data_IF_409627143771
#
_entry.id   IF_409627143771
#
_cell.length_a   1.000
_cell.length_b   1.000
_cell.length_c   1.000
_cell.angle_alpha   90.00
_cell.angle_beta   90.00
_cell.angle_gamma   90.00
#
_symmetry.space_group_name_H-M   'P 1'
#
loop_
_entity.id
_entity.type
_entity.pdbx_description
1 polymer ?
#
# COMPACT_ATOMS: atom_id res chain seq x y z
N UNK A 1 -19.10 25.70 90.80
CA UNK A 1 -19.33 24.92 90.06
C UNK A 1 -19.39 25.22 88.76
N UNK A 2 -18.54 24.86 87.71
CA UNK A 2 -18.66 25.29 86.78
C UNK A 2 -19.19 24.43 85.45
N UNK A 3 -20.40 24.90 85.10
CA UNK A 3 -20.62 23.98 83.53
C UNK A 3 -19.90 24.06 82.51
N UNK A 4 -19.40 23.27 81.78
CA UNK A 4 -18.18 23.41 80.45
C UNK A 4 -19.72 22.94 79.53
N UNK A 5 -20.19 23.74 78.52
CA UNK A 5 -20.77 23.29 77.78
C UNK A 5 -20.28 23.08 76.32
N UNK A 6 -20.03 21.78 76.27
CA UNK A 6 -19.25 21.26 74.70
C UNK A 6 -20.02 21.51 73.20
N UNK A 7 -19.15 22.47 72.57
CA UNK A 7 -20.49 22.72 71.50
C UNK A 7 -19.58 21.69 70.29
N UNK A 8 -20.48 20.28 70.17
CA UNK A 8 -20.34 19.68 69.06
C UNK A 8 -20.33 20.54 67.19
N UNK A 9 -19.63 20.17 66.68
CA UNK A 9 -19.13 20.73 65.68
C UNK A 9 -19.28 19.72 64.26
N UNK A 10 -20.92 19.82 63.64
CA UNK A 10 -21.16 18.79 62.48
C UNK A 10 -20.56 19.72 61.33
N UNK A 11 -19.76 18.75 61.14
CA UNK A 11 -18.66 18.90 59.31
C UNK A 11 -19.85 18.14 58.65
N UNK A 12 -20.41 18.92 57.78
CA UNK A 12 -21.40 18.52 56.60
C UNK A 12 -20.13 18.50 55.61
N UNK A 13 -19.86 17.35 55.05
CA UNK A 13 -19.14 17.09 53.85
C UNK A 13 -19.99 16.91 52.55
N UNK A 14 -19.84 18.32 51.74
CA UNK A 14 -20.65 18.08 50.68
C UNK A 14 -19.85 17.24 49.65
N UNK A 15 -20.08 16.14 49.33
CA UNK A 15 -19.92 15.38 48.02
C UNK A 15 -20.60 15.74 46.80
N UNK A 16 -19.28 16.84 46.17
CA UNK A 16 -19.84 16.89 45.01
C UNK A 16 -19.36 15.90 43.77
N UNK A 17 -20.20 15.09 43.34
CA UNK A 17 -20.44 14.25 42.51
C UNK A 17 -20.33 15.17 40.99
N UNK A 18 -18.67 15.44 40.72
CA UNK A 18 -18.50 15.46 39.81
C UNK A 18 -19.25 14.21 38.01
N UNK A 19 -20.51 14.53 37.96
CA UNK A 19 -20.88 13.94 36.67
C UNK A 19 -20.23 14.53 35.74
N UNK A 20 -19.54 13.56 34.82
CA UNK A 20 -19.12 13.90 33.70
C UNK A 20 -20.24 14.46 32.80
N UNK A 21 -19.93 14.93 31.69
CA UNK A 21 -21.26 15.56 30.78
C UNK A 21 -21.30 14.00 29.78
N UNK A 22 -22.21 13.32 29.67
CA UNK A 22 -22.25 12.26 28.49
C UNK A 22 -21.57 12.98 27.92
N UNK A 23 -20.89 12.30 27.17
CA UNK A 23 -20.47 12.95 25.25
C UNK A 23 -21.58 12.11 24.58
N UNK A 24 -22.59 12.85 24.84
CA UNK A 24 -23.65 12.51 23.67
C UNK A 24 -22.38 12.66 21.94
N UNK A 25 -22.48 10.83 22.00
CA UNK A 25 -21.95 10.76 20.55
C UNK A 25 -22.99 11.16 19.77
N UNK A 26 -22.22 12.45 19.00
CA UNK A 26 -23.27 12.61 17.59
C UNK A 26 -23.22 11.30 16.69
N UNK A 27 -24.20 10.77 16.80
CA UNK A 27 -24.52 9.29 15.87
C UNK A 27 -24.65 10.11 14.66
N UNK A 28 -23.00 10.31 13.93
CA UNK A 28 -22.81 11.17 12.47
C UNK A 28 -24.00 9.54 11.70
N UNK A 29 -24.36 10.02 10.69
CA UNK A 29 -24.68 9.01 10.12
C UNK A 29 -23.72 7.79 9.75
N UNK A 30 -23.68 6.48 10.56
CA UNK A 30 -22.80 5.60 10.50
C UNK A 30 -23.33 5.61 8.82
N UNK A 31 -22.19 5.89 7.81
CA UNK A 31 -22.22 5.54 6.27
C UNK A 31 -22.03 3.90 6.70
N UNK A 32 -23.42 3.78 6.02
CA UNK A 32 -23.93 2.24 5.80
C UNK A 32 -22.48 1.01 5.45
N UNK A 33 -21.65 1.87 4.53
CA UNK A 33 -20.46 1.01 3.78
C UNK A 33 -19.17 0.75 5.48
N UNK A 34 -19.44 1.28 6.36
CA UNK A 34 -17.81 1.51 7.63
C UNK A 34 -19.00 0.38 8.48
N UNK A 35 -20.15 -0.03 8.14
CA UNK A 35 -20.26 -1.40 9.37
C UNK A 35 -19.22 -2.71 9.08
N UNK A 36 -18.73 -2.85 10.11
CA UNK A 36 -18.04 -4.31 10.28
C UNK A 36 -19.04 -5.38 9.37
N UNK A 37 -20.11 -5.13 9.34
CA UNK A 37 -20.85 -6.42 8.41
C UNK A 37 -20.48 -6.52 6.81
N UNK A 38 -20.00 -4.98 6.10
CA UNK A 38 -20.43 -4.68 4.77
C UNK A 38 -19.12 -5.13 5.14
N UNK A 39 -18.89 -6.30 3.32
CA UNK A 39 -17.55 -7.12 3.00
C UNK A 39 -17.14 -6.26 1.21
N UNK A 40 -16.32 -5.81 1.59
CA UNK A 40 -15.33 -5.66 0.41
C UNK A 40 -15.34 -6.35 -0.95
N UNK A 41 -15.79 -6.32 -2.23
CA UNK A 41 -16.17 -7.20 -3.37
C UNK A 41 -15.21 -6.89 -4.69
N UNK A 42 -14.59 -6.30 -4.40
CA UNK A 42 -13.16 -6.12 -5.32
C UNK A 42 -13.87 -5.05 -6.56
N UNK A 43 -12.55 -4.83 -7.55
CA UNK A 43 -13.28 -3.61 -8.58
C UNK A 43 -13.53 -4.40 -9.79
N UNK A 44 -13.57 -5.54 -9.78
CA UNK A 44 -13.96 -6.23 -10.98
C UNK A 44 -15.79 -6.48 -10.61
N UNK A 45 -15.85 -6.52 -9.27
CA UNK A 45 -17.45 -6.56 -9.67
C UNK A 45 -18.39 -5.24 -9.42
N UNK A 46 -17.41 -3.94 -9.23
CA UNK A 46 -17.68 -2.68 -9.54
C UNK A 46 -17.78 -2.69 -11.43
N UNK A 47 -16.74 -3.15 -12.07
CA UNK A 47 -16.98 -3.01 -13.58
C UNK A 47 -18.31 -3.60 -13.76
N UNK A 48 -19.04 -4.33 -13.60
CA UNK A 48 -20.38 -5.19 -14.17
C UNK A 48 -21.25 -4.19 -14.35
N UNK A 49 -21.39 -3.08 -13.59
CA UNK A 49 -21.96 -1.86 -13.92
C UNK A 49 -22.08 -0.72 -13.97
N UNK A 50 -20.31 -0.39 -13.95
CA UNK A 50 -19.81 1.14 -13.47
C UNK A 50 -18.35 0.50 -14.75
N UNK A 51 -19.00 0.13 -16.11
CA UNK A 51 -17.40 -0.56 -17.03
C UNK A 51 -16.67 0.98 -17.46
N UNK A 52 -17.34 2.40 -17.87
CA UNK A 52 -16.80 3.56 -18.26
C UNK A 52 -15.64 3.90 -17.03
N UNK A 53 -16.37 3.98 -16.11
CA UNK A 53 -15.95 4.33 -15.14
C UNK A 53 -14.79 3.78 -14.68
N UNK A 54 -14.59 2.50 -14.37
CA UNK A 54 -13.46 1.33 -14.51
C UNK A 54 -12.47 1.36 -15.56
N UNK A 55 -12.83 1.93 -16.70
CA UNK A 55 -11.89 1.82 -18.36
C UNK A 55 -11.25 2.86 -17.57
N UNK A 56 -11.61 4.33 -17.58
CA UNK A 56 -11.20 5.61 -17.30
C UNK A 56 -10.16 5.45 -16.04
N UNK A 57 -10.67 5.30 -14.68
CA UNK A 57 -9.78 4.80 -13.83
C UNK A 57 -8.33 4.18 -13.76
N UNK A 58 -8.32 2.21 -14.36
CA UNK A 58 -7.29 2.42 -15.15
C UNK A 58 -6.19 3.05 -15.28
N UNK A 59 -6.61 4.33 -16.22
CA UNK A 59 -5.52 5.17 -16.97
C UNK A 59 -5.07 5.97 -16.65
N UNK A 60 -5.37 5.92 -14.97
CA UNK A 60 -4.92 7.34 -14.01
C UNK A 60 -3.67 6.37 -13.30
N UNK A 61 -3.00 7.72 -12.79
CA UNK A 61 -2.14 7.25 -11.93
C UNK A 61 -1.87 6.39 -10.85
N UNK A 62 -3.70 6.70 -10.20
CA UNK A 62 -3.72 5.12 -9.07
C UNK A 62 -3.92 3.92 -9.28
N UNK A 63 -4.96 4.00 -10.51
CA UNK A 63 -4.92 2.60 -11.46
C UNK A 63 -3.73 2.11 -11.75
N UNK A 64 -2.84 2.80 -12.09
CA UNK A 64 -1.37 2.39 -12.94
C UNK A 64 -0.41 2.10 -11.41
N UNK A 65 -0.95 2.23 -10.63
CA UNK A 65 0.24 2.37 -9.05
C UNK A 65 0.58 1.14 -8.65
N UNK A 66 0.07 0.07 -9.27
CA UNK A 66 0.91 -1.41 -8.69
C UNK A 66 0.32 -2.36 -9.95
N UNK A 67 1.42 -3.10 -10.10
CA UNK A 67 1.00 -4.59 -11.20
C UNK A 67 2.16 -5.35 -11.47
N UNK A 68 2.05 -6.47 -11.83
CA UNK A 68 2.62 -7.71 -12.09
C UNK A 68 3.86 -7.28 -13.15
N UNK A 69 4.95 -7.30 -13.08
CA UNK A 69 5.89 -6.63 -14.12
C UNK A 69 6.05 -7.43 -15.35
N UNK A 70 5.50 -6.34 -16.02
CA UNK A 70 5.28 -7.09 -17.63
C UNK A 70 5.85 -5.68 -18.52
N UNK A 71 5.93 -5.77 -19.81
CA UNK A 71 6.33 -4.98 -20.43
C UNK A 71 5.60 -3.69 -20.80
N UNK A 72 4.47 -3.89 -20.72
CA UNK A 72 2.92 -2.88 -20.34
C UNK A 72 2.93 -1.74 -19.88
N UNK A 73 3.39 -2.44 -18.00
CA UNK A 73 3.55 -1.97 -16.75
C UNK A 73 5.07 -1.21 -16.66
N UNK A 74 5.68 -1.80 -17.75
CA UNK A 74 7.25 -0.94 -17.42
C UNK A 74 7.12 0.81 -18.28
N UNK A 75 7.42 1.44 -17.42
CA UNK A 75 8.20 3.04 -18.36
C UNK A 75 9.46 2.71 -18.50
N UNK A 76 10.02 1.83 -18.19
CA UNK A 76 11.65 1.92 -18.47
C UNK A 76 11.89 1.79 -19.73
N UNK A 77 13.03 2.36 -20.60
CA UNK A 77 13.52 1.89 -22.07
C UNK A 77 14.88 0.94 -21.42
N UNK A 78 14.84 0.20 -22.50
CA UNK A 78 15.78 -1.20 -22.66
C UNK A 78 16.98 -0.81 -23.32
N UNK A 79 16.86 -0.48 -25.04
CA UNK A 79 18.03 -0.47 -25.47
C UNK A 79 19.62 -0.33 -25.54
N UNK A 80 19.61 0.88 -24.40
CA UNK A 80 20.76 1.73 -24.39
C UNK A 80 21.24 1.81 -23.01
N UNK A 81 21.36 1.02 -22.11
CA UNK A 81 21.49 1.43 -20.60
C UNK A 81 22.31 0.59 -20.16
N UNK A 82 23.44 1.60 -19.49
CA UNK A 82 24.62 0.97 -18.71
C UNK A 82 23.59 0.29 -17.34
N UNK A 83 25.03 -0.86 -17.09
CA UNK A 83 24.67 -1.34 -15.62
C UNK A 83 25.00 -0.15 -14.57
N UNK A 84 23.87 -0.02 -13.50
CA UNK A 84 24.06 0.84 -12.45
C UNK A 84 25.55 0.35 -11.59
N UNK A 85 25.88 0.88 -11.15
CA UNK A 85 27.01 0.69 -10.28
C UNK A 85 26.97 1.11 -9.18
N UNK A 86 27.08 0.81 -8.13
CA UNK A 86 27.27 0.21 -6.66
C UNK A 86 28.19 0.57 -6.13
N UNK A 87 28.95 1.71 -5.79
CA UNK A 87 30.69 2.26 -5.73
C UNK A 87 30.81 1.17 -3.95
N UNK A 88 29.69 1.34 -3.01
CA UNK A 88 30.07 1.02 -1.87
C UNK A 88 29.68 -0.30 -1.25
N UNK A 89 29.16 -1.18 -2.61
CA UNK A 89 28.93 -2.36 -2.45
C UNK A 89 29.81 -2.93 -3.74
N UNK A 90 30.78 -2.07 -4.11
CA UNK A 90 31.28 -2.73 -5.58
C UNK A 90 30.52 -3.83 -6.16
N UNK A 91 29.09 -3.64 -6.14
CA UNK A 91 28.42 -4.14 -7.67
C UNK A 91 27.59 -3.53 -8.21
N UNK A 92 27.36 -4.62 -9.63
CA UNK A 92 26.94 -4.04 -10.63
C UNK A 92 25.28 -4.51 -10.73
N UNK A 93 24.50 -3.69 -11.45
CA UNK A 93 22.97 -4.04 -11.62
C UNK A 93 22.72 -3.41 -12.69
N UNK A 94 22.15 -4.72 -13.61
CA UNK A 94 21.79 -4.88 -15.18
C UNK A 94 20.04 -5.25 -15.12
N UNK A 95 19.35 -4.33 -15.66
CA UNK A 95 17.63 -4.98 -15.91
C UNK A 95 17.64 -5.37 -17.00
N UNK A 96 17.47 -6.77 -17.77
CA UNK A 96 16.99 -7.06 -18.81
C UNK A 96 15.60 -7.88 -19.03
N UNK A 97 15.39 -7.94 -20.14
CA UNK A 97 14.07 -8.91 -20.81
C UNK A 97 14.42 -10.20 -21.18
N UNK A 98 14.02 -11.27 -20.05
CA UNK A 98 13.86 -12.93 -20.76
C UNK A 98 12.73 -13.25 -20.81
N UNK A 99 12.86 -13.38 -22.31
CA UNK A 99 11.32 -13.48 -22.77
C UNK A 99 10.01 -12.20 -22.17
N UNK A 100 9.43 -12.47 -21.28
CA UNK A 100 8.44 -11.20 -20.71
C UNK A 100 8.57 -11.51 -19.77
N UNK A 101 9.45 -12.15 -18.97
CA UNK A 101 9.78 -11.75 -17.44
C UNK A 101 11.39 -10.69 -17.41
N UNK A 102 10.84 -9.79 -16.21
CA UNK A 102 11.80 -8.91 -16.03
C UNK A 102 12.46 -9.33 -15.37
N UNK A 103 14.05 -9.16 -15.21
CA UNK A 103 15.31 -9.54 -14.53
C UNK A 103 16.36 -8.50 -14.07
N UNK A 104 16.66 -8.75 -12.83
CA UNK A 104 18.11 -8.25 -12.34
C UNK A 104 19.16 -8.58 -12.36
N UNK A 105 20.28 -8.48 -13.11
CA UNK A 105 21.56 -9.25 -12.66
C UNK A 105 22.28 -8.60 -11.95
N UNK A 106 22.77 -8.72 -10.95
CA UNK A 106 23.75 -8.80 -10.05
C UNK A 106 24.89 -8.74 -10.49
N UNK A 107 26.20 -8.02 -10.41
CA UNK A 107 27.64 -8.54 -10.48
C UNK A 107 28.68 -7.96 -10.27
N UNK A 108 30.12 -8.54 -10.09
CA UNK A 108 31.13 -7.67 -9.39
C UNK A 108 31.68 -8.51 -10.42
N UNK A 109 32.74 -7.43 -10.66
CA UNK A 109 34.39 -7.38 -11.60
C UNK A 109 35.10 -7.52 -10.65
N UNK A 110 36.10 -8.22 -11.70
CA UNK A 110 37.71 -8.27 -11.31
C UNK A 110 38.49 -8.03 -12.94
N UNK A 111 38.88 -7.11 -12.97
CA UNK A 111 39.62 -6.66 -14.19
C UNK A 111 38.35 -6.66 -14.78
N UNK A 112 38.67 -7.52 -16.01
CA UNK A 112 37.56 -7.73 -17.05
C UNK A 112 36.42 -8.94 -16.42
N UNK A 113 36.67 -9.72 -15.85
CA UNK A 113 35.98 -11.25 -15.39
C UNK A 113 35.23 -10.85 -14.45
N UNK A 114 33.93 -11.42 -14.47
CA UNK A 114 32.92 -11.89 -13.82
C UNK A 114 33.58 -12.81 -12.80
N UNK A 115 33.32 -12.19 -11.47
CA UNK A 115 33.80 -12.90 -9.92
C UNK A 115 32.53 -13.42 -9.67
N UNK A 116 31.84 -12.83 -9.15
CA UNK A 116 30.15 -13.07 -9.15
C UNK A 116 28.81 -12.59 -9.51
N UNK A 117 28.01 -13.88 -9.85
CA UNK A 117 26.79 -12.66 -10.30
C UNK A 117 25.38 -13.60 -9.99
N UNK A 118 24.76 -12.97 -9.67
CA UNK A 118 23.41 -12.95 -9.20
C UNK A 118 22.13 -12.55 -10.13
N UNK A 119 21.22 -13.75 -10.81
CA UNK A 119 20.20 -13.07 -11.14
C UNK A 119 18.68 -13.47 -10.29
N UNK A 120 17.80 -12.46 -10.66
CA UNK A 120 16.83 -12.39 -9.56
C UNK A 120 15.30 -11.87 -10.92
N UNK A 121 14.68 -12.38 -11.00
CA UNK A 121 12.96 -12.15 -11.61
C UNK A 121 12.41 -11.00 -10.62
N UNK A 122 11.72 -10.17 -11.34
CA UNK A 122 11.18 -9.24 -10.80
C UNK A 122 9.64 -9.45 -10.85
N UNK A 123 9.07 -9.06 -10.40
CA UNK A 123 7.25 -10.39 -9.98
C UNK A 123 6.40 -8.87 -9.92
N UNK A 124 6.80 -7.61 -9.52
CA UNK A 124 5.93 -6.63 -9.79
C UNK A 124 6.82 -5.18 -9.53
N UNK A 125 6.12 -4.03 -10.25
CA UNK A 125 6.19 -2.97 -10.87
C UNK A 125 5.33 -1.99 -9.83
N UNK A 126 6.28 -1.29 -9.11
CA UNK A 126 5.60 -0.37 -8.60
C UNK A 126 5.21 1.32 -9.37
N UNK A 127 4.06 2.00 -8.61
CA UNK A 127 4.46 3.49 -9.65
C UNK A 127 3.72 3.51 -10.54
N UNK A 128 2.84 4.39 -11.04
CA UNK A 128 2.54 4.82 -12.68
C UNK A 128 3.36 5.26 -13.87
N UNK A 129 4.64 5.12 -13.37
CA UNK A 129 5.71 5.38 -14.86
C UNK A 129 6.03 6.64 -15.17
N UNK A 130 5.39 7.31 -14.39
CA UNK A 130 4.84 9.02 -14.45
C UNK A 130 6.20 9.91 -13.98
N UNK A 131 6.73 9.36 -12.51
CA UNK A 131 7.91 9.87 -12.39
C UNK A 131 8.87 8.80 -11.98
N UNK A 132 8.66 7.39 -11.35
CA UNK A 132 9.32 6.70 -11.38
C UNK A 132 8.73 4.88 -11.43
N UNK A 133 9.35 3.84 -11.61
CA UNK A 133 9.19 2.40 -11.40
C UNK A 133 10.10 1.77 -10.22
N UNK A 134 9.53 1.41 -9.35
CA UNK A 134 10.36 0.54 -8.27
C UNK A 134 10.09 -1.11 -8.51
N UNK A 135 11.09 -1.75 -8.33
CA UNK A 135 11.18 -3.16 -8.79
C UNK A 135 10.45 -3.99 -7.40
N UNK A 136 9.93 -5.09 -7.26
CA UNK A 136 9.66 -5.73 -6.14
C UNK A 136 9.94 -7.30 -6.87
N UNK A 137 10.34 -8.06 -5.61
CA UNK A 137 10.37 -9.89 -5.99
C UNK A 137 9.23 -10.38 -5.07
N UNK A 138 8.95 -11.18 -5.10
CA UNK A 138 8.26 -12.07 -4.46
C UNK A 138 8.92 -13.47 -3.69
N UNK A 139 9.06 -13.65 -2.63
CA UNK A 139 9.71 -14.86 -2.20
C UNK A 139 8.67 -15.75 -0.92
N UNK A 140 8.13 -16.79 -1.17
CA UNK A 140 7.14 -17.43 -0.48
C UNK A 140 6.77 -16.51 0.33
N UNK A 141 5.84 -15.85 -0.28
CA UNK A 141 4.54 -14.28 0.21
C UNK A 141 5.43 -13.42 1.06
N UNK A 142 6.33 -13.45 0.79
CA UNK A 142 7.05 -12.02 1.51
C UNK A 142 7.57 -11.27 0.27
N UNK A 143 7.85 -9.75 -0.09
CA UNK A 143 7.72 -8.72 -0.67
C UNK A 143 9.15 -8.14 -0.71
N UNK A 144 10.07 -8.27 -1.46
CA UNK A 144 10.96 -7.70 -1.25
C UNK A 144 11.57 -6.60 -2.97
N UNK A 145 12.49 -5.26 -2.02
CA UNK A 145 12.45 -3.82 -2.73
C UNK A 145 13.71 -4.70 -3.84
N UNK A 146 13.67 -4.63 -5.11
CA UNK A 146 15.00 -4.58 -5.60
C UNK A 146 16.00 -3.53 -5.96
N UNK A 147 17.51 -3.44 -6.25
CA UNK A 147 18.28 -2.64 -5.96
C UNK A 147 18.20 -1.70 -6.93
N UNK A 148 17.13 -1.86 -7.90
CA UNK A 148 17.30 -0.76 -9.20
C UNK A 148 15.63 -0.41 -9.36
N UNK A 149 15.76 1.38 -9.42
CA UNK A 149 14.73 2.40 -10.07
C UNK A 149 14.28 2.48 -11.14
N UNK A 150 13.60 2.55 -11.98
CA UNK A 150 13.98 3.45 -13.36
C UNK A 150 13.30 4.98 -12.78
N UNK A 151 13.72 5.71 -12.94
CA UNK A 151 13.56 7.60 -13.31
C UNK A 151 12.90 8.02 -14.41
N UNK A 152 11.91 8.15 -14.42
CA UNK A 152 11.08 8.37 -15.57
C UNK A 152 11.28 9.75 -16.18
N UNK A 153 10.98 10.14 -15.62
CA UNK A 153 11.48 11.97 -15.76
C UNK A 153 13.03 12.13 -15.71
N UNK A 154 14.30 11.55 -15.84
CA UNK A 154 15.31 11.33 -16.07
C UNK A 154 15.73 10.13 -17.32
N UNK A 155 14.70 9.63 -17.20
CA UNK A 155 15.02 8.72 -18.08
C UNK A 155 16.56 7.47 -18.16
N UNK A 156 16.29 7.04 -16.64
CA UNK A 156 17.42 6.47 -16.54
C UNK A 156 17.97 5.62 -15.59
N UNK A 157 18.19 4.43 -15.40
CA UNK A 157 17.80 3.26 -14.06
C UNK A 157 18.94 4.09 -12.67
N UNK A 158 18.80 3.46 -11.61
CA UNK A 158 19.45 4.00 -10.63
C UNK A 158 19.06 3.16 -9.08
N UNK A 159 20.09 3.45 -8.63
CA UNK A 159 19.33 3.11 -6.83
C UNK A 159 18.50 3.01 -6.53
N UNK A 160 17.40 2.73 -6.06
CA UNK A 160 16.40 3.49 -4.59
C UNK A 160 16.37 4.27 -3.77
N UNK A 161 15.40 4.95 -3.78
CA UNK A 161 16.06 6.07 -2.45
C UNK A 161 16.19 5.13 -0.98
N UNK A 162 16.98 5.43 -0.13
CA UNK A 162 17.90 5.13 0.89
C UNK A 162 18.77 3.34 0.70
N UNK A 163 19.08 3.41 -0.68
CA UNK A 163 19.93 2.53 -1.10
C UNK A 163 21.18 3.39 -1.49
N UNK A 164 21.46 4.40 -1.32
CA UNK A 164 22.60 5.22 -1.84
C UNK A 164 23.56 4.63 -0.55
N UNK A 165 24.72 5.65 -0.64
CA UNK A 165 25.66 6.04 0.45
C UNK A 165 26.35 4.35 1.48
N UNK A 166 25.75 3.67 0.46
CA UNK A 166 26.41 2.30 1.52
C UNK A 166 25.57 1.44 2.15
N UNK A 167 24.00 2.51 2.01
CA UNK A 167 22.77 1.56 2.64
C UNK A 167 21.86 0.43 1.67
N UNK A 168 22.86 0.73 0.61
CA UNK A 168 21.90 -0.37 -0.02
C UNK A 168 22.12 -2.27 0.10
N UNK A 169 20.38 -2.60 0.76
CA UNK A 169 20.49 -3.84 1.41
C UNK A 169 20.08 -4.97 0.13
N UNK A 170 20.34 -4.55 -1.19
CA UNK A 170 20.59 -5.73 -2.25
C UNK A 170 19.54 -5.95 -2.34
N UNK A 171 19.06 -7.18 -2.24
CA UNK A 171 17.10 -7.94 -2.79
C UNK A 171 16.72 -7.92 -1.47
N UNK A 172 17.08 -7.28 0.16
CA UNK A 172 17.08 -7.80 1.30
C UNK A 172 15.82 -7.26 2.32
N UNK A 173 15.86 -6.03 1.44
CA UNK A 173 14.69 -4.81 1.84
C UNK A 173 13.32 -5.51 1.81
N UNK A 174 13.25 -6.06 3.43
CA UNK A 174 11.23 -6.59 2.58
C UNK A 174 10.91 -4.99 3.13
N UNK A 175 9.21 -5.60 2.17
CA UNK A 175 8.26 -4.53 2.50
C UNK A 175 7.21 -4.94 3.32
N UNK A 176 6.70 -4.26 4.29
CA UNK A 176 5.92 -4.28 4.96
C UNK A 176 4.48 -3.52 4.53
N UNK A 177 3.54 -4.07 5.43
CA UNK A 177 2.21 -3.58 4.78
C UNK A 177 1.61 -2.20 4.80
N UNK A 178 2.83 -0.90 5.50
CA UNK A 178 2.37 0.44 5.41
C UNK A 178 2.67 0.45 4.01
N UNK A 179 3.48 0.00 2.87
CA UNK A 179 4.01 0.41 1.54
C UNK A 179 3.05 -0.33 1.17
N UNK A 180 2.48 -1.15 1.16
CA UNK A 180 1.67 -2.47 0.05
C UNK A 180 0.12 -1.31 -0.12
N UNK A 181 0.14 -0.75 1.70
CA UNK A 181 -1.43 -0.26 1.69
C UNK A 181 -1.61 1.19 0.88
N UNK A 182 -0.60 1.83 0.68
CA UNK A 182 -0.51 2.99 -0.53
C UNK A 182 -0.66 2.71 -1.28
N UNK A 183 -0.39 1.70 -1.89
CA UNK A 183 -0.14 1.78 -4.08
C UNK A 183 -0.99 0.07 -4.34
N UNK A 184 -1.93 -0.19 -3.40
CA UNK A 184 -2.75 -1.29 -3.50
C UNK A 184 -3.99 -0.97 -3.00
N UNK A 185 -4.89 -1.91 -3.44
CA UNK A 185 -6.51 -2.45 -2.37
C UNK A 185 -5.91 -2.93 -1.37
N UNK A 186 -6.69 -3.87 -0.80
CA UNK A 186 -6.67 -4.55 0.66
C UNK A 186 -5.73 -5.76 0.29
N UNK A 187 -4.32 -5.91 0.57
CA UNK A 187 -3.71 -7.50 0.50
C UNK A 187 -3.90 -8.22 1.74
N UNK A 188 -4.65 -9.19 1.22
CA UNK A 188 -4.26 -10.01 2.18
C UNK A 188 -3.29 -10.79 3.08
N UNK A 189 -3.20 -10.87 4.38
CA UNK A 189 -2.08 -11.61 4.95
C UNK A 189 -2.16 -12.87 5.18
N UNK A 190 -1.22 -13.70 5.20
CA UNK A 190 -1.27 -14.83 5.96
C UNK A 190 -1.45 -14.56 7.05
N UNK A 191 -2.50 -15.71 7.77
CA UNK A 191 -2.67 -15.68 8.88
C UNK A 191 -1.12 -15.88 10.47
N UNK A 192 -1.48 -14.82 11.45
CA UNK A 192 -0.53 -14.98 12.15
C UNK A 192 0.76 -13.76 11.78
N UNK A 193 0.54 -13.77 10.62
CA UNK A 193 2.08 -13.02 10.00
C UNK A 193 1.56 -11.44 9.89
N UNK A 194 2.54 -10.28 9.69
CA UNK A 194 2.39 -8.66 9.74
C UNK A 194 3.03 -8.69 8.23
N UNK A 195 3.77 -9.84 7.71
CA UNK A 195 4.21 -8.87 6.35
C UNK A 195 4.43 -10.27 5.37
N UNK A 196 3.51 -11.57 5.90
CA UNK A 196 3.76 -11.99 4.54
C UNK A 196 2.05 -12.34 4.10
N UNK A 197 2.26 -11.89 2.68
CA UNK A 197 1.13 -12.10 2.02
C UNK A 197 0.61 -13.63 1.22
N UNK A 198 -0.88 -13.28 1.77
CA UNK A 198 -1.46 -14.86 1.10
C UNK A 198 -1.73 -13.92 -0.48
N UNK A 199 -2.54 -12.75 -0.84
CA UNK A 199 -2.38 -12.06 -1.71
C UNK A 199 -2.58 -10.32 -1.90
N UNK A 200 -2.28 -10.50 -3.06
CA UNK A 200 -1.98 -9.17 -3.38
C UNK A 200 -2.09 -8.75 -4.47
N UNK A 201 -3.99 -7.68 -4.59
CA UNK A 201 -4.10 -7.15 -5.57
C UNK A 201 -3.43 -6.36 -6.36
N UNK A 202 -3.13 -6.01 -7.81
CA UNK A 202 -3.17 -5.19 -8.69
C UNK A 202 -3.73 -3.57 -8.68
N UNK A 203 -2.96 -2.68 -7.84
CA UNK A 203 -3.00 -1.60 -7.99
C UNK A 203 -4.39 -1.01 -6.87
N UNK A 204 -4.36 0.23 -6.65
CA UNK A 204 -5.60 1.03 -5.98
C UNK A 204 -6.82 0.51 -6.72
N UNK A 205 -7.62 0.68 -5.98
CA UNK A 205 -8.84 0.00 -6.50
C UNK A 205 -10.16 0.89 -6.09
N UNK A 206 -11.47 0.61 -6.60
CA UNK A 206 -12.60 1.61 -6.16
C UNK A 206 -13.12 2.13 -4.49
N UNK A 207 -12.96 0.86 -3.90
CA UNK A 207 -13.02 0.72 -2.46
C UNK A 207 -12.06 1.46 -1.65
N UNK A 208 -10.76 1.37 -2.25
CA UNK A 208 -9.99 2.19 -1.29
C UNK A 208 -10.39 3.51 -0.87
N UNK A 209 -11.13 4.23 -1.86
CA UNK A 209 -11.90 5.65 -2.11
C UNK A 209 -13.36 6.03 -1.32
N UNK A 210 -13.91 4.51 -2.21
CA UNK A 210 -15.47 4.61 -1.70
C UNK A 210 -15.92 3.49 -0.77
N UNK A 211 -14.85 3.15 0.12
CA UNK A 211 -15.25 1.92 0.79
C UNK A 211 -16.13 0.66 0.74
N UNK A 212 -16.38 -0.23 1.53
CA UNK A 212 -16.77 -1.89 1.37
C UNK A 212 -17.88 -1.60 -0.16
N UNK A 213 -18.15 -1.95 -0.86
CA UNK A 213 -19.19 -2.28 -1.93
C UNK A 213 -20.30 -3.40 -1.52
N UNK A 214 -19.90 -4.36 -0.81
CA UNK A 214 -20.94 -5.09 -0.44
C UNK A 214 -22.40 -4.54 -0.27
N UNK A 215 -22.86 -3.79 0.70
CA UNK A 215 -23.85 -3.19 0.84
C UNK A 215 -24.35 -2.52 -0.39
N UNK A 216 -24.08 -1.69 -1.12
CA UNK A 216 -24.27 -1.02 -2.35
C UNK A 216 -24.13 -2.02 -3.30
N UNK A 217 -23.78 -3.29 -3.37
CA UNK A 217 -24.45 -4.17 -4.82
C UNK A 217 -25.50 -4.93 -4.15
N UNK A 218 -25.51 -5.30 -3.25
CA UNK A 218 -26.47 -5.72 -2.38
C UNK A 218 -27.94 -5.05 -2.92
N UNK A 219 -27.94 -3.75 -2.46
CA UNK A 219 -29.67 -2.82 -2.46
C UNK A 219 -29.83 -2.73 -4.01
N UNK A 220 -28.45 -2.30 -5.20
CA UNK A 220 -28.38 -2.33 -6.50
C UNK A 220 -28.96 -3.79 -7.15
N UNK A 221 -28.51 -4.71 -6.51
CA UNK A 221 -29.54 -5.63 -6.98
C UNK A 221 -31.25 -6.15 -6.30
N UNK A 222 -31.32 -5.41 -5.72
CA UNK A 222 -32.81 -5.36 -5.50
C UNK A 222 -33.69 -4.44 -5.98
N UNK A 223 -32.67 -3.65 -6.69
CA UNK A 223 -33.80 -2.45 -7.43
C UNK A 223 -33.76 -1.40 -6.72
N UNK A 224 -32.86 -0.84 -5.79
CA UNK A 224 -33.37 0.24 -4.97
C UNK A 224 -32.39 1.69 -6.11
N UNK A 225 -33.15 2.39 -6.13
CA UNK A 225 -33.23 3.30 -7.11
C UNK A 225 -31.86 4.50 -6.22
N UNK A 226 -32.16 4.89 -5.06
CA UNK A 226 -31.27 5.39 -3.95
C UNK A 226 -29.99 4.93 -2.88
N UNK A 227 -28.85 5.24 -3.27
CA UNK A 227 -27.84 4.09 -2.48
C UNK A 227 -26.79 5.20 -2.08
N UNK A 228 -26.87 5.62 -0.84
CA UNK A 228 -25.12 6.30 -0.14
C UNK A 228 -24.21 5.51 0.66
N UNK A 229 -24.30 4.16 0.37
CA UNK A 229 -23.71 2.97 0.84
C UNK A 229 -22.39 3.73 0.76
N UNK A 230 -22.01 3.82 -0.89
CA UNK A 230 -20.70 3.99 -1.46
C UNK A 230 -20.38 5.47 -1.39
N UNK A 231 -21.07 6.62 -1.33
CA UNK A 231 -21.11 7.92 -1.43
C UNK A 231 -20.42 8.68 -0.28
N UNK A 232 -19.22 9.01 -0.78
CA UNK A 232 -18.01 9.69 0.46
C UNK A 232 -18.28 11.24 0.08
N UNK A 233 -18.77 11.71 1.38
CA UNK A 233 -18.72 13.60 1.02
C UNK A 233 -17.74 13.91 1.59
N UNK A 234 -17.07 14.43 0.24
CA UNK A 234 -15.72 15.15 0.66
C UNK A 234 -15.90 17.03 0.91
N UNK A 235 -16.66 16.92 1.61
CA UNK A 235 -16.79 18.20 2.29
C UNK A 235 -15.41 18.83 3.57
#
# INVERSE_FOLDING_TARGET
>A
MMFRTAASLVLVTLLFSCTSPDEQKTDAPAYAALSDTVRYVGMQTCRNCHADIYESFLKTGMGKSFDVAGRQKSSARFPDHAPVFDRYRDLHYFPYWQSDSLHVLEFRLSGKDTVYSRDARIDFIVGSGQHTNSHLRQVNGYLFQAPLTYYTQKGQWDLPPGFENGHNSRFSRKLEFECISCHNAYPTLVEGSETKYAEIPNGIDCERCHGPGGEHVRKKLLGELVDTAVAIDYT
#
